data_IF_656406473538
#
_entry.id   IF_656406473538
#
_cell.length_a   1.000
_cell.length_b   1.000
_cell.length_c   1.000
_cell.angle_alpha   90.00
_cell.angle_beta   90.00
_cell.angle_gamma   90.00
#
_symmetry.space_group_name_H-M   'P 1'
#
loop_
_entity.id
_entity.type
_entity.pdbx_description
1 polymer ?
#
# COMPACT_ATOMS: atom_id res chain seq x y z
N UNK A 1 32.05 -10.15 12.93
CA UNK A 1 31.57 -8.61 12.40
C UNK A 1 30.00 -9.02 12.10
N UNK A 2 28.97 -8.30 12.80
CA UNK A 2 27.38 -8.73 12.09
C UNK A 2 27.66 -8.12 10.74
N UNK A 3 27.39 -8.48 9.49
CA UNK A 3 27.33 -7.82 8.35
C UNK A 3 25.61 -7.16 8.69
N UNK A 4 25.53 -6.34 9.01
CA UNK A 4 24.04 -5.48 8.85
C UNK A 4 23.35 -5.20 7.26
N UNK A 5 22.56 -6.15 7.02
CA UNK A 5 21.84 -6.58 5.66
C UNK A 5 21.13 -4.73 5.75
N UNK A 6 21.92 -3.53 4.76
CA UNK A 6 21.95 -2.44 4.39
C UNK A 6 20.45 -2.23 4.25
N UNK A 7 19.94 -3.53 4.13
CA UNK A 7 18.20 -3.02 3.02
C UNK A 7 17.40 -3.03 4.00
N UNK A 8 17.50 -4.28 5.13
CA UNK A 8 16.50 -4.00 6.09
C UNK A 8 17.29 -4.26 7.60
N UNK A 9 16.91 -2.47 8.12
CA UNK A 9 17.51 -2.39 9.66
C UNK A 9 16.84 -3.24 10.66
N UNK A 10 17.93 -2.59 11.93
CA UNK A 10 17.24 -3.44 12.78
C UNK A 10 16.34 -2.52 13.73
N UNK A 11 15.49 -3.28 14.50
CA UNK A 11 14.26 -3.07 14.96
C UNK A 11 14.53 -3.02 16.50
N UNK A 12 13.69 -2.11 17.25
CA UNK A 12 13.82 -2.21 19.00
C UNK A 12 13.02 -2.97 19.68
N UNK A 13 13.46 -4.20 20.31
CA UNK A 13 12.27 -5.10 21.00
C UNK A 13 12.41 -4.52 22.70
N UNK A 14 11.57 -4.50 22.97
CA UNK A 14 10.97 -4.32 24.83
C UNK A 14 11.80 -5.75 24.82
N UNK A 15 12.21 -5.91 26.70
CA UNK A 15 12.83 -7.01 27.23
C UNK A 15 12.31 -8.26 26.98
N UNK A 16 10.13 -8.03 26.64
CA UNK A 16 9.39 -9.26 26.74
C UNK A 16 9.16 -9.31 24.95
N UNK A 17 10.19 -9.27 24.48
CA UNK A 17 10.65 -9.18 23.06
C UNK A 17 9.28 -8.89 21.98
N UNK A 18 9.10 -7.41 22.39
CA UNK A 18 7.44 -6.49 22.14
C UNK A 18 7.95 -5.85 20.94
N UNK A 19 7.67 -4.99 19.68
CA UNK A 19 8.26 -4.07 18.74
C UNK A 19 8.32 -2.63 19.40
N UNK A 20 9.04 -1.97 19.54
CA UNK A 20 8.97 -0.66 20.76
C UNK A 20 8.34 0.06 18.85
N UNK A 21 7.17 0.86 19.46
CA UNK A 21 6.75 1.31 18.31
C UNK A 21 7.37 3.22 18.75
N UNK A 22 7.33 3.90 17.35
CA UNK A 22 7.48 5.01 16.69
C UNK A 22 6.73 6.09 17.80
N UNK A 23 6.24 7.32 17.91
CA UNK A 23 5.16 8.36 18.69
C UNK A 23 4.24 8.13 17.86
N UNK A 24 3.30 7.81 18.22
CA UNK A 24 1.96 7.51 17.05
C UNK A 24 1.66 6.77 16.30
N UNK A 25 2.41 5.74 16.49
CA UNK A 25 2.36 4.20 15.64
C UNK A 25 2.00 3.46 16.36
N UNK A 26 1.03 2.74 15.63
CA UNK A 26 -0.19 1.85 15.94
C UNK A 26 -0.54 0.78 15.02
N UNK A 27 -0.13 -0.79 16.00
CA UNK A 27 -0.26 -1.73 15.36
C UNK A 27 -1.76 -1.68 14.84
N UNK A 28 -1.20 -2.56 13.65
CA UNK A 28 -2.65 -2.85 12.28
C UNK A 28 -3.09 -4.26 12.35
N UNK A 29 -2.20 -4.98 11.84
CA UNK A 29 -2.21 -6.16 11.76
C UNK A 29 -0.91 -7.17 11.84
N UNK A 30 -1.25 -8.02 12.44
CA UNK A 30 -0.09 -9.23 13.39
C UNK A 30 -0.27 -10.38 12.56
N UNK A 31 0.64 -11.16 11.39
CA UNK A 31 0.83 -12.73 11.12
C UNK A 31 1.64 -13.40 11.37
N UNK A 32 1.49 -14.51 12.01
CA UNK A 32 2.66 -15.54 12.55
C UNK A 32 3.42 -16.42 10.99
N UNK A 33 4.19 -16.52 11.45
CA UNK A 33 4.64 -17.88 10.65
C UNK A 33 5.18 -17.18 8.96
N UNK A 34 5.87 -16.09 8.52
CA UNK A 34 6.05 -15.48 7.83
C UNK A 34 7.49 -15.38 7.20
N UNK A 35 7.60 -16.26 6.20
CA UNK A 35 9.10 -16.21 5.40
C UNK A 35 9.53 -14.95 4.61
N UNK A 36 10.56 -14.30 5.01
CA UNK A 36 11.00 -13.01 3.77
C UNK A 36 11.61 -13.27 3.23
N UNK A 37 11.31 -13.50 1.71
CA UNK A 37 12.56 -13.67 0.50
C UNK A 37 13.13 -12.26 -0.37
N UNK A 38 13.88 -12.39 -0.35
CA UNK A 38 14.25 -11.46 -1.24
C UNK A 38 14.67 -11.60 -3.38
N UNK A 39 13.24 -11.29 -3.94
CA UNK A 39 13.42 -11.98 -5.41
C UNK A 39 15.07 -11.93 -6.17
N UNK A 40 15.05 -10.80 -6.28
CA UNK A 40 16.64 -10.48 -6.77
C UNK A 40 17.46 -11.07 -6.32
N UNK A 41 17.80 -11.09 -4.94
CA UNK A 41 18.80 -11.17 -4.27
C UNK A 41 18.64 -11.80 -2.91
N UNK A 42 18.93 -12.98 -3.06
CA UNK A 42 19.19 -13.79 -1.56
C UNK A 42 19.51 -13.29 -0.61
N UNK A 43 21.28 -13.25 -1.15
CA UNK A 43 22.27 -12.64 -0.28
C UNK A 43 21.86 -11.44 0.46
N UNK A 44 20.96 -10.52 -0.01
CA UNK A 44 20.16 -9.24 0.48
C UNK A 44 19.55 -9.62 2.12
N UNK A 45 19.51 -10.73 2.23
CA UNK A 45 18.02 -11.45 3.34
C UNK A 45 19.65 -12.24 4.10
N UNK A 46 20.90 -12.03 4.66
CA UNK A 46 21.41 -12.94 5.07
C UNK A 46 21.78 -12.54 6.56
N UNK A 47 21.15 -13.65 7.86
CA UNK A 47 20.71 -15.14 7.42
C UNK A 47 19.00 -14.87 6.73
N UNK A 48 18.91 -15.99 6.80
CA UNK A 48 17.18 -16.23 6.01
C UNK A 48 16.34 -15.65 7.25
N UNK A 49 14.94 -14.93 6.78
CA UNK A 49 14.56 -14.59 7.70
C UNK A 49 13.39 -15.60 7.40
N UNK A 50 13.00 -16.48 8.42
CA UNK A 50 11.92 -17.89 8.51
C UNK A 50 11.28 -17.32 9.62
N UNK A 51 9.78 -17.84 9.64
CA UNK A 51 8.91 -18.58 10.77
C UNK A 51 9.17 -17.29 11.32
N UNK A 52 8.74 -15.79 11.24
CA UNK A 52 9.07 -15.00 11.69
C UNK A 52 7.71 -14.28 12.28
N UNK A 53 7.36 -13.40 13.02
CA UNK A 53 6.13 -12.67 13.19
C UNK A 53 6.42 -11.17 12.65
N UNK A 54 5.48 -11.18 11.51
CA UNK A 54 5.49 -9.99 11.59
C UNK A 54 3.98 -8.75 11.19
N UNK A 55 4.66 -7.55 11.71
CA UNK A 55 3.68 -6.71 12.23
C UNK A 55 3.91 -5.73 11.28
N UNK A 56 2.04 -5.22 10.74
CA UNK A 56 2.11 -4.24 10.01
C UNK A 56 1.60 -3.34 10.74
N UNK A 57 2.30 -2.19 11.20
CA UNK A 57 1.73 -0.73 11.28
C UNK A 57 1.42 0.54 10.67
N UNK A 58 0.99 1.26 11.36
CA UNK A 58 0.50 2.49 10.71
C UNK A 58 1.82 3.49 9.75
N UNK A 59 3.12 2.91 10.24
CA UNK A 59 4.46 3.57 10.02
C UNK A 59 5.36 2.70 9.03
N UNK A 60 5.43 1.30 9.48
CA UNK A 60 6.22 -0.14 9.42
C UNK A 60 5.86 -1.34 9.11
N UNK A 61 6.42 -1.92 8.45
CA UNK A 61 6.54 -3.48 8.72
C UNK A 61 7.84 -4.15 9.27
N UNK A 62 7.35 -4.58 10.37
CA UNK A 62 8.06 -5.06 11.54
C UNK A 62 7.91 -6.69 11.39
N UNK A 63 9.37 -6.95 10.98
CA UNK A 63 9.60 -8.55 11.45
C UNK A 63 10.79 -8.57 12.38
N UNK A 64 10.00 -9.82 13.08
CA UNK A 64 10.50 -10.72 14.66
C UNK A 64 10.47 -11.71 14.67
N UNK A 65 11.63 -12.19 14.96
CA UNK A 65 12.19 -13.27 14.93
C UNK A 65 12.30 -13.93 17.10
N UNK A 66 11.31 -14.41 17.55
CA UNK A 66 11.01 -14.65 18.73
C UNK A 66 12.40 -15.33 19.39
N UNK A 67 12.82 -16.68 18.79
CA UNK A 67 13.84 -17.26 19.34
C UNK A 67 14.79 -16.41 19.83
N UNK A 68 15.47 -15.96 18.85
CA UNK A 68 16.61 -14.57 18.67
C UNK A 68 16.58 -13.59 19.39
N UNK A 69 14.81 -13.10 19.86
CA UNK A 69 14.47 -11.99 20.28
C UNK A 69 15.23 -10.61 19.38
N UNK A 70 15.39 -11.04 18.20
CA UNK A 70 15.66 -9.97 16.91
C UNK A 70 14.33 -9.35 16.33
N UNK A 71 14.35 -8.20 15.97
CA UNK A 71 13.56 -7.63 14.82
C UNK A 71 14.20 -7.11 13.70
N UNK A 72 13.43 -6.80 12.53
CA UNK A 72 13.85 -6.02 11.62
C UNK A 72 12.43 -4.99 10.84
N UNK A 73 12.86 -4.03 10.53
CA UNK A 73 12.06 -3.27 9.98
C UNK A 73 12.01 -2.37 8.52
N UNK A 74 11.03 -2.10 8.06
CA UNK A 74 11.16 -1.04 6.61
C UNK A 74 9.85 -0.37 6.87
N UNK A 75 9.87 0.95 6.44
CA UNK A 75 9.37 2.34 6.56
C UNK A 75 8.32 1.91 5.47
N UNK A 76 6.63 2.18 5.19
CA UNK A 76 6.33 1.71 4.31
C UNK A 76 6.26 3.01 3.13
N UNK A 77 6.69 3.80 3.53
CA UNK A 77 7.00 4.96 2.64
C UNK A 77 7.97 4.47 1.61
N UNK A 78 8.73 3.94 1.76
CA UNK A 78 9.63 2.65 1.32
C UNK A 78 8.78 1.73 -0.18
N UNK A 79 7.66 1.67 0.64
CA UNK A 79 6.95 0.81 -0.39
C UNK A 79 6.35 0.79 -1.53
N UNK A 80 6.85 0.99 -2.46
CA UNK A 80 6.30 1.73 -4.29
C UNK A 80 4.89 1.21 -4.27
N UNK A 81 4.64 -0.42 -4.47
CA UNK A 81 3.95 -1.37 -4.75
C UNK A 81 4.00 -2.11 -4.03
N UNK A 82 2.40 -2.97 -4.00
CA UNK A 82 2.09 -4.51 -3.33
C UNK A 82 1.40 -5.26 -4.25
N UNK A 83 2.11 -6.30 -4.70
CA UNK A 83 1.10 -7.15 -5.43
C UNK A 83 0.65 -8.18 -4.73
N UNK A 84 -0.63 -8.73 -5.04
CA UNK A 84 -1.35 -9.97 -4.92
C UNK A 84 -0.44 -10.87 -4.83
N UNK A 85 -1.11 -11.79 -3.84
CA UNK A 85 0.25 -12.97 -3.83
C UNK A 85 -0.24 -13.98 -5.62
N UNK A 86 0.96 -14.22 -5.92
CA UNK A 86 0.90 -14.80 -6.69
C UNK A 86 0.46 -16.43 -7.01
N UNK A 87 -0.81 -16.38 -7.74
CA UNK A 87 -0.79 -17.70 -7.72
C UNK A 87 -0.08 -18.32 -8.52
N UNK A 88 -0.02 -19.59 -8.02
CA UNK A 88 0.83 -20.87 -8.79
C UNK A 88 1.01 -21.29 -10.55
N UNK A 89 -0.25 -20.89 -10.47
CA UNK A 89 -0.88 -20.91 -11.83
C UNK A 89 -0.76 -19.53 -13.32
N UNK A 90 -0.31 -18.71 -12.50
CA UNK A 90 -0.03 -17.39 -13.32
C UNK A 90 1.28 -16.76 -14.15
N UNK A 91 1.31 -17.12 -15.12
CA UNK A 91 3.06 -17.55 -16.02
C UNK A 91 2.95 -15.97 -17.04
N UNK A 92 1.90 -15.05 -16.51
CA UNK A 92 1.97 -13.78 -16.94
C UNK A 92 1.98 -12.58 -16.35
N UNK A 93 2.98 -12.66 -15.47
CA UNK A 93 3.21 -11.20 -15.05
C UNK A 93 4.32 -10.48 -15.83
N UNK A 94 3.64 -9.09 -16.65
CA UNK A 94 4.40 -8.55 -17.23
C UNK A 94 5.71 -7.93 -16.75
N UNK A 95 6.60 -7.80 -17.62
CA UNK A 95 8.39 -7.43 -17.08
C UNK A 95 8.13 -5.75 -16.51
N UNK A 96 8.69 -5.14 -16.02
CA UNK A 96 8.63 -3.61 -16.07
C UNK A 96 8.98 -3.02 -17.04
N UNK A 97 8.41 -1.87 -17.38
CA UNK A 97 8.66 -1.34 -18.46
C UNK A 97 10.27 -0.51 -18.50
N UNK A 98 10.90 -0.43 -19.67
CA UNK A 98 12.38 0.33 -19.17
C UNK A 98 12.44 1.61 -19.20
N UNK A 99 11.56 2.07 -19.17
CA UNK A 99 12.05 3.43 -19.17
C UNK A 99 10.48 4.30 -18.49
N UNK A 100 10.36 5.31 -17.80
CA UNK A 100 9.12 5.60 -17.36
C UNK A 100 8.64 6.44 -18.04
N UNK A 101 7.29 6.40 -18.73
CA UNK A 101 6.11 6.64 -19.38
C UNK A 101 6.26 8.44 -19.68
N UNK A 102 6.18 9.15 -21.01
CA UNK A 102 6.03 10.42 -20.99
C UNK A 102 4.56 10.97 -20.55
N UNK A 103 4.55 11.86 -19.42
CA UNK A 103 3.24 12.49 -18.62
C UNK A 103 2.25 13.30 -19.84
N UNK A 104 0.93 12.40 -19.73
CA UNK A 104 -0.06 12.32 -20.69
C UNK A 104 -0.83 13.00 -19.12
N UNK A 105 -1.58 14.16 -19.57
CA UNK A 105 -2.41 15.10 -18.14
C UNK A 105 -3.77 14.34 -18.92
N UNK A 106 -4.02 13.71 -17.84
CA UNK A 106 -5.76 13.35 -17.92
C UNK A 106 -6.35 14.47 -17.80
N UNK A 107 -7.08 14.97 -18.41
CA UNK A 107 -8.33 15.48 -18.84
C UNK A 107 -9.79 14.91 -18.00
N UNK A 108 -9.83 14.52 -17.26
CA UNK A 108 -10.64 14.27 -16.22
C UNK A 108 -12.10 14.09 -17.02
N UNK A 109 -12.19 12.72 -17.31
CA UNK A 109 -13.44 12.39 -17.98
C UNK A 109 -15.02 12.62 -16.95
N UNK A 110 -15.34 14.00 -17.38
CA UNK A 110 -16.57 14.65 -16.14
C UNK A 110 -17.16 13.57 -16.78
N UNK A 111 -18.31 12.41 -15.81
CA UNK A 111 -19.37 12.13 -15.99
C UNK A 111 -20.54 12.90 -16.50
N UNK A 112 -21.37 12.85 -17.66
CA UNK A 112 -22.58 13.66 -17.68
C UNK A 112 -23.32 13.73 -16.70
N UNK A 113 -23.32 15.04 -16.28
CA UNK A 113 -24.58 15.11 -15.13
C UNK A 113 -25.62 15.55 -16.22
N UNK A 114 -26.83 14.94 -15.61
CA UNK A 114 -28.65 15.18 -16.03
C UNK A 114 -28.86 16.67 -17.52
N UNK A 115 -29.90 15.85 -18.12
CA UNK A 115 -30.41 16.89 -18.81
C UNK A 115 -31.60 16.64 -18.22
N UNK A 116 -31.69 18.08 -17.69
CA UNK A 116 -33.05 18.53 -17.89
C UNK A 116 -33.32 19.38 -18.74
N UNK A 117 -34.55 19.51 -19.81
CA UNK A 117 -34.86 19.96 -20.68
C UNK A 117 -36.10 21.26 -20.70
N UNK A 118 -36.02 22.21 -20.13
CA UNK A 118 -37.23 23.41 -20.77
C UNK A 118 -36.84 23.45 -22.16
N UNK A 119 -37.93 24.03 -22.97
CA UNK A 119 -38.94 24.50 -22.39
C UNK A 119 -39.33 24.90 -23.82
N UNK A 120 -41.11 25.03 -23.97
CA UNK A 120 -41.64 25.91 -24.99
C UNK A 120 -43.12 25.73 -24.08
N UNK A 121 -43.51 27.35 -23.84
CA UNK A 121 -43.48 28.42 -24.85
C UNK A 121 -45.06 28.68 -25.64
N UNK A 122 -46.20 28.98 -25.20
CA UNK A 122 -47.43 29.25 -25.06
C UNK A 122 -48.18 29.98 -25.00
N UNK A 123 -48.06 31.49 -25.40
CA UNK A 123 -48.31 32.41 -25.49
C UNK A 123 -50.17 31.89 -26.04
N UNK A 124 -51.29 32.57 -25.22
CA UNK A 124 -52.31 33.15 -25.41
C UNK A 124 -53.69 33.88 -24.46
N UNK A 125 -53.38 35.43 -24.29
CA UNK A 125 -54.54 36.49 -24.68
C UNK A 125 -55.93 36.21 -24.11
N UNK A 126 -56.10 36.47 -23.16
CA UNK A 126 -57.34 37.66 -22.72
C UNK A 126 -57.77 37.54 -21.57
N UNK A 127 -57.80 38.62 -20.73
CA UNK A 127 -58.82 40.14 -20.47
C UNK A 127 -59.95 40.10 -20.15
N UNK A 128 -60.09 40.86 -19.27
CA UNK A 128 -61.61 41.48 -18.48
C UNK A 128 -61.54 40.43 -17.34
N UNK A 129 -61.79 41.27 -16.38
CA UNK A 129 -61.94 42.50 -16.08
C UNK A 129 -62.95 42.65 -14.55
N UNK A 130 -62.80 43.89 -13.44
CA UNK A 130 -63.41 44.84 -13.04
C UNK A 130 -64.11 43.98 -11.48
N UNK A 131 -64.03 44.85 -10.45
CA UNK A 131 -65.15 44.64 -9.37
C UNK A 131 -64.76 44.51 -7.95
#
# INVERSE_FOLDING_TARGET
MASSSPWLPSAALTDAGRPVFLPGEVERHLVPSVDLEAEENPSLLHPPLRAGLLALTSHRLIWIHEPSSSARALPLSSIVHAFPPRSPSDPSSPPPPPHPPPNIPLRRLRRPQGRRRREIGGDHRRDEGEG
#
